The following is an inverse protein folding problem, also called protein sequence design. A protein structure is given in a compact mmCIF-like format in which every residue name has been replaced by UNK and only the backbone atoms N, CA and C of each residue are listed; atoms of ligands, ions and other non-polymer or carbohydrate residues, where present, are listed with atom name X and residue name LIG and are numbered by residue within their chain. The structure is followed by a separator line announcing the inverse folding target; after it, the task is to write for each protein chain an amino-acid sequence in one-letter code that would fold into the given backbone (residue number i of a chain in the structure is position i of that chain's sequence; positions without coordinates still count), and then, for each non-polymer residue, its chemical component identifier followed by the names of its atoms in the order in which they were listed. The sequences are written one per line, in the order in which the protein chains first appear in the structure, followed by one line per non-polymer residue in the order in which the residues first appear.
data_IF_849362029920
#
_entry.id   IF_849362029920
#
_cell.length_a   1.000
_cell.length_b   1.000
_cell.length_c   1.000
_cell.angle_alpha   90.00
_cell.angle_beta   90.00
_cell.angle_gamma   90.00
#
_symmetry.space_group_name_H-M   'P 1'
#
loop_
_entity.id
_entity.type
_entity.pdbx_description
1 polymer ?
#
# COMPACT_ATOMS: atom_id res chain seq x y z
N UNK A 1 -43.39 12.46 11.21
CA UNK A 1 -42.40 13.32 11.82
C UNK A 1 -41.01 12.68 11.97
N UNK A 2 -40.68 13.13 10.64
CA UNK A 2 -38.95 12.73 10.58
C UNK A 2 -38.31 13.39 11.37
N UNK A 3 -37.27 12.81 12.43
CA UNK A 3 -36.01 13.61 13.31
C UNK A 3 -35.10 13.24 12.15
N UNK A 4 -34.49 14.25 11.62
CA UNK A 4 -32.90 14.17 11.05
C UNK A 4 -32.10 14.53 12.60
N UNK A 5 -30.80 13.38 12.13
CA UNK A 5 -29.22 14.23 12.96
C UNK A 5 -28.35 12.66 12.78
N UNK A 6 -27.26 12.60 12.80
CA UNK A 6 -26.52 13.73 11.58
C UNK A 6 -25.12 12.58 11.25
N UNK A 7 -24.47 13.16 9.85
CA UNK A 7 -23.32 12.35 9.69
C UNK A 7 -22.38 11.88 10.72
N UNK A 8 -22.32 10.67 11.62
CA UNK A 8 -20.79 10.83 12.13
C UNK A 8 -20.00 9.23 11.98
N UNK A 9 -18.96 9.75 11.31
CA UNK A 9 -17.57 8.46 12.02
C UNK A 9 -17.15 7.32 10.95
N UNK A 10 -17.59 7.59 9.99
CA UNK A 10 -17.18 6.64 8.79
C UNK A 10 -15.92 7.25 8.75
N UNK A 11 -14.86 7.20 9.17
CA UNK A 11 -13.08 7.43 9.02
C UNK A 11 -13.04 6.12 9.91
N UNK A 12 -11.97 5.51 9.89
CA UNK A 12 -11.04 4.88 9.27
C UNK A 12 -9.98 4.01 8.09
N UNK A 13 -11.11 3.49 7.76
CA UNK A 13 -10.83 2.16 6.73
C UNK A 13 -9.71 3.16 5.51
N UNK A 14 -10.02 4.21 5.53
CA UNK A 14 -9.13 4.99 3.95
C UNK A 14 -7.68 4.84 4.43
N UNK A 15 -6.48 4.27 5.14
CA UNK A 15 -5.53 5.12 5.39
C UNK A 15 -4.74 3.71 4.75
N UNK A 16 -5.86 2.56 5.22
CA UNK A 16 -4.93 1.28 4.88
C UNK A 16 -4.88 0.88 3.31
N UNK A 17 -5.87 1.60 2.56
CA UNK A 17 -6.16 1.50 1.08
C UNK A 17 -5.21 2.64 0.16
N UNK A 18 -4.97 3.67 1.06
CA UNK A 18 -4.67 4.86 0.99
C UNK A 18 -2.75 4.91 0.46
N UNK A 19 -2.38 4.08 1.27
CA UNK A 19 -0.77 3.54 0.75
C UNK A 19 -0.89 2.25 -0.69
N UNK A 20 -1.81 2.16 -1.41
CA UNK A 20 -2.31 1.30 -2.37
C UNK A 20 -2.21 2.74 -3.32
N UNK A 21 -1.37 3.87 -3.51
CA UNK A 21 -1.50 4.74 -4.67
C UNK A 21 0.17 4.06 -5.24
N UNK A 22 0.41 3.26 -6.39
CA UNK A 22 1.06 2.91 -7.35
C UNK A 22 2.03 4.19 -7.48
N UNK A 23 2.22 5.26 -7.24
CA UNK A 23 3.17 6.69 -7.15
C UNK A 23 3.72 7.10 -6.26
N UNK A 24 3.74 6.26 -5.07
CA UNK A 24 4.92 7.12 -4.29
C UNK A 24 5.92 6.21 -3.55
N UNK A 25 6.08 5.41 -3.85
CA UNK A 25 7.85 5.04 -3.82
C UNK A 25 8.65 6.12 -4.20
N UNK A 26 8.60 6.99 -3.76
CA UNK A 26 9.87 7.82 -3.15
C UNK A 26 11.73 7.17 -3.50
N UNK A 27 11.48 6.27 -4.65
CA UNK A 27 13.34 6.31 -4.80
C UNK A 27 13.93 5.94 -3.51
N UNK A 28 14.38 4.83 -3.00
CA UNK A 28 15.38 4.27 -2.78
C UNK A 28 16.38 3.60 -3.69
N UNK A 29 17.67 4.32 -3.80
CA UNK A 29 18.44 3.91 -5.12
C UNK A 29 18.64 2.75 -5.49
N UNK A 30 17.63 2.04 -6.31
CA UNK A 30 18.14 0.53 -7.14
C UNK A 30 18.28 0.75 -8.55
N UNK A 31 17.33 1.76 -9.62
CA UNK A 31 17.21 1.62 -9.95
C UNK A 31 18.62 1.69 -11.12
N UNK A 32 20.01 1.70 -10.99
CA UNK A 32 20.72 1.94 -12.06
C UNK A 32 21.53 1.04 -12.16
N UNK A 33 21.10 -0.61 -11.87
CA UNK A 33 22.15 -1.75 -12.59
C UNK A 33 20.91 -2.12 -13.93
N UNK A 34 20.56 -1.78 -14.59
CA UNK A 34 19.46 -2.34 -15.89
C UNK A 34 19.99 -0.94 -16.81
N UNK A 35 20.88 -1.73 -18.09
CA UNK A 35 21.41 -0.88 -19.32
C UNK A 35 19.55 -0.55 -19.97
N UNK A 36 18.50 0.00 -19.50
CA UNK A 36 17.25 0.27 -20.75
C UNK A 36 17.46 1.52 -21.27
N UNK A 37 18.45 1.83 -21.82
CA UNK A 37 18.40 3.64 -22.53
C UNK A 37 17.57 3.85 -23.63
N UNK A 38 16.72 5.11 -23.07
CA UNK A 38 16.03 6.06 -23.85
C UNK A 38 15.14 5.39 -24.78
N UNK A 39 13.84 6.03 -24.57
CA UNK A 39 13.55 7.44 -24.55
C UNK A 39 11.55 7.53 -24.00
N UNK A 40 11.64 8.69 -23.01
CA UNK A 40 9.86 9.41 -23.22
C UNK A 40 10.34 10.59 -23.06
N UNK A 41 10.09 11.50 -24.12
CA UNK A 41 10.51 13.14 -23.90
C UNK A 41 9.41 13.94 -22.77
N UNK A 42 10.49 14.58 -22.23
CA UNK A 42 9.86 15.48 -21.23
C UNK A 42 8.39 16.31 -22.15
N UNK A 43 7.46 15.68 -22.13
CA UNK A 43 5.84 16.68 -22.04
C UNK A 43 5.63 17.68 -21.00
N UNK A 44 6.21 18.96 -21.21
CA UNK A 44 6.09 20.14 -20.54
C UNK A 44 4.60 20.28 -19.87
N UNK A 45 4.55 20.94 -18.14
CA UNK A 45 3.56 21.52 -17.69
C UNK A 45 2.46 22.72 -19.02
N UNK A 46 1.31 21.46 -19.65
CA UNK A 46 0.64 21.95 -20.24
C UNK A 46 -0.63 22.80 -18.87
N UNK A 47 -0.89 23.87 -18.61
CA UNK A 47 -1.68 24.81 -18.26
C UNK A 47 -3.20 24.11 -19.15
N UNK A 48 -4.03 23.55 -18.99
CA UNK A 48 -5.28 23.84 -19.88
C UNK A 48 -6.23 24.20 -18.86
N UNK A 49 -6.37 25.39 -18.94
CA UNK A 49 -7.94 25.70 -17.95
C UNK A 49 -9.06 26.14 -19.05
N UNK A 50 -9.22 25.50 -18.76
CA UNK A 50 -11.10 25.97 -19.01
C UNK A 50 -12.18 24.37 -18.61
N UNK A 51 -12.94 25.57 -17.66
CA UNK A 51 -13.30 24.46 -16.53
C UNK A 51 -14.99 24.16 -17.38
N UNK A 52 -14.87 22.64 -17.31
CA UNK A 52 -16.24 21.87 -17.13
C UNK A 52 -16.35 21.48 -15.59
N UNK A 53 -17.05 22.13 -14.69
CA UNK A 53 -17.27 22.21 -13.30
C UNK A 53 -18.04 20.71 -13.57
N UNK A 54 -18.15 19.92 -13.06
CA UNK A 54 -18.91 18.58 -13.04
C UNK A 54 -19.67 18.64 -11.71
N UNK A 55 -20.96 17.82 -11.67
CA UNK A 55 -21.79 18.27 -10.17
C UNK A 55 -21.19 17.39 -9.28
N UNK A 56 -20.63 17.52 -8.28
CA UNK A 56 -20.24 16.27 -7.29
C UNK A 56 -18.57 16.30 -6.75
N UNK A 57 -17.98 17.57 -7.07
CA UNK A 57 -15.96 17.54 -6.72
C UNK A 57 -15.70 16.24 -6.75
N UNK A 58 -16.10 15.32 -7.41
CA UNK A 58 -15.16 14.19 -7.77
C UNK A 58 -13.97 14.46 -8.71
N UNK A 59 -12.54 14.72 -8.53
CA UNK A 59 -11.32 14.82 -9.39
C UNK A 59 -11.50 13.63 -10.67
N UNK A 60 -10.59 14.36 -12.12
CA UNK A 60 -11.00 13.78 -13.24
C UNK A 60 -10.13 12.27 -12.92
N UNK A 61 -9.06 12.19 -11.80
CA UNK A 61 -8.34 10.97 -11.64
C UNK A 61 -9.52 9.72 -10.69
N UNK A 62 -10.40 10.21 -10.28
CA UNK A 62 -11.66 9.46 -9.25
C UNK A 62 -12.37 8.94 -10.80
N UNK A 63 -12.55 9.71 -11.88
CA UNK A 63 -13.65 9.15 -12.70
C UNK A 63 -13.05 8.64 -13.38
N UNK A 64 -11.57 8.33 -14.01
CA UNK A 64 -10.94 7.76 -14.85
C UNK A 64 -11.03 6.41 -14.27
N UNK A 65 -10.97 5.75 -12.44
CA UNK A 65 -10.63 4.88 -12.32
C UNK A 65 -12.39 4.28 -12.02
N UNK A 66 -13.31 4.44 -11.96
CA UNK A 66 -14.36 4.41 -11.72
C UNK A 66 -15.09 4.19 -13.41
N UNK A 67 -15.00 5.04 -14.54
CA UNK A 67 -14.73 3.85 -16.08
C UNK A 67 -14.26 2.54 -16.27
N UNK A 68 -12.88 2.63 -15.46
CA UNK A 68 -12.44 1.60 -15.59
C UNK A 68 -12.62 0.04 -14.70
N UNK A 69 -13.53 0.57 -13.97
CA UNK A 69 -14.37 -0.24 -13.17
C UNK A 69 -13.11 -0.95 -11.79
N UNK A 70 -11.91 -0.09 -12.05
CA UNK A 70 -10.81 -0.51 -10.98
C UNK A 70 -10.93 -0.12 -9.27
N UNK A 71 -12.33 0.10 -9.11
CA UNK A 71 -12.54 0.27 -8.13
C UNK A 71 -13.72 0.17 -7.51
N UNK A 72 -13.75 -1.37 -6.70
CA UNK A 72 -14.95 -2.06 -6.48
C UNK A 72 -15.35 -1.78 -4.91
N UNK A 73 -16.19 -2.39 -4.36
CA UNK A 73 -16.93 -2.71 -2.92
C UNK A 73 -15.25 -2.63 -1.91
N UNK A 74 -15.42 -2.53 -0.57
CA UNK A 74 -14.38 -2.24 -0.13
C UNK A 74 -13.93 -3.88 0.51
N UNK A 75 -14.96 -4.94 0.33
CA UNK A 75 -14.60 -6.05 0.28
C UNK A 75 -13.82 -7.15 -1.17
N UNK A 76 -14.32 -6.14 -2.08
CA UNK A 76 -13.35 -6.64 -3.89
C UNK A 76 -12.11 -6.02 -3.53
N UNK A 77 -11.91 -4.66 -3.34
CA UNK A 77 -10.16 -4.21 -3.47
C UNK A 77 -9.96 -5.01 -1.84
N UNK A 78 -10.03 -5.76 -0.75
CA UNK A 78 -9.11 -6.13 -0.39
C UNK A 78 -9.14 -7.89 -0.22
N UNK A 79 -10.18 -8.24 -1.32
CA UNK A 79 -9.88 -9.74 -2.10
C UNK A 79 -8.67 -9.24 -2.61
N UNK A 80 -8.82 -8.56 -3.89
CA UNK A 80 -7.78 -7.90 -4.39
C UNK A 80 -6.60 -7.77 -4.37
N UNK A 81 -6.06 -6.79 -3.07
CA UNK A 81 -5.68 -6.60 -1.91
C UNK A 81 -4.21 -8.04 -1.64
N UNK A 82 -4.82 -9.03 -0.66
CA UNK A 82 -4.85 -10.06 -0.45
C UNK A 82 -4.43 -11.20 -1.27
N UNK A 83 -4.71 -11.39 -2.54
CA UNK A 83 -4.08 -12.36 -3.92
C UNK A 83 -3.29 -11.10 -4.31
N UNK A 84 -3.11 -10.01 -4.79
CA UNK A 84 -1.93 -9.76 -4.90
C UNK A 84 -0.84 -9.55 -3.65
N UNK A 85 -1.15 -9.49 -2.53
CA UNK A 85 -0.05 -9.52 -1.31
C UNK A 85 0.65 -11.16 -0.92
N UNK A 86 -0.32 -12.21 -1.48
CA UNK A 86 -0.13 -13.44 -1.45
C UNK A 86 0.66 -13.69 -2.67
N UNK A 87 0.38 -13.28 -3.93
CA UNK A 87 1.60 -13.66 -5.40
C UNK A 87 3.12 -13.04 -4.85
N UNK A 88 2.97 -11.82 -4.41
CA UNK A 88 4.39 -11.35 -4.27
C UNK A 88 5.05 -12.16 -2.68
N UNK A 89 4.81 -12.26 -2.03
CA UNK A 89 5.62 -13.06 -0.91
C UNK A 89 5.55 -14.55 -1.62
N UNK A 90 4.22 -15.22 -1.44
CA UNK A 90 4.48 -16.87 -2.30
C UNK A 90 5.57 -17.13 -3.39
N UNK A 91 5.51 -16.09 -4.69
CA UNK A 91 5.53 -16.25 -6.04
C UNK A 91 6.66 -15.49 -6.17
N UNK A 92 6.69 -14.33 -6.31
CA UNK A 92 7.44 -13.08 -7.01
C UNK A 92 8.23 -12.57 -6.14
N UNK A 93 8.35 -12.45 -4.89
CA UNK A 93 9.93 -12.04 -4.39
C UNK A 93 10.58 -13.39 -4.06
N UNK A 94 10.00 -14.69 -3.54
CA UNK A 94 10.95 -15.67 -3.73
C UNK A 94 11.58 -15.91 -5.20
N UNK A 95 11.29 -15.93 -6.50
CA UNK A 95 12.00 -15.72 -7.33
C UNK A 95 13.05 -14.36 -7.03
N UNK A 96 12.87 -13.21 -6.72
CA UNK A 96 13.79 -12.65 -6.70
C UNK A 96 14.91 -12.78 -6.03
N UNK A 97 14.65 -13.17 -4.76
CA UNK A 97 15.66 -13.43 -3.88
C UNK A 97 16.56 -15.08 -3.99
N UNK A 98 15.93 -15.20 -4.65
CA UNK A 98 16.96 -17.00 -5.58
C UNK A 98 17.78 -16.78 -6.81
N UNK A 99 17.13 -15.16 -7.77
CA UNK A 99 18.09 -14.64 -8.52
C UNK A 99 19.06 -13.73 -8.00
N UNK A 100 18.49 -12.90 -6.66
CA UNK A 100 19.59 -11.95 -6.25
C UNK A 100 21.05 -13.15 -5.76
N UNK A 101 20.66 -14.23 -4.66
CA UNK A 101 21.82 -15.22 -4.32
C UNK A 101 21.95 -16.04 -5.85
N UNK A 102 21.77 -16.24 -6.63
CA UNK A 102 22.24 -16.88 -7.62
C UNK A 102 23.44 -15.65 -8.40
N UNK A 103 23.13 -14.65 -8.36
CA UNK A 103 24.08 -13.65 -8.57
C UNK A 103 24.71 -13.09 -7.88
N UNK A 104 24.82 -13.36 -6.95
CA UNK A 104 26.04 -12.72 -5.64
C UNK A 104 25.30 -11.52 -5.25
N UNK A 105 24.33 -10.75 -5.40
CA UNK A 105 23.53 -9.43 -5.05
C UNK A 105 23.59 -9.72 -3.61
N UNK A 106 24.24 -9.49 -3.00
CA UNK A 106 23.53 -9.84 -1.53
C UNK A 106 22.66 -8.69 -0.95
N UNK A 107 22.81 -7.36 -1.42
CA UNK A 107 21.61 -6.51 -1.09
C UNK A 107 20.80 -6.41 -1.23
N UNK A 108 20.75 -6.69 -2.68
CA UNK A 108 19.39 -7.07 -3.41
C UNK A 108 18.42 -8.16 -2.87
N UNK A 109 19.30 -9.15 -2.47
CA UNK A 109 18.67 -10.45 -1.54
C UNK A 109 18.38 -9.74 -0.27
N UNK A 110 18.97 -8.84 0.80
CA UNK A 110 18.18 -8.60 2.19
C UNK A 110 17.18 -7.87 1.64
N UNK A 111 17.33 -6.59 0.38
CA UNK A 111 15.83 -6.01 0.27
C UNK A 111 14.73 -6.80 -0.04
N UNK A 112 14.92 -7.82 -0.94
CA UNK A 112 13.93 -8.73 -1.77
C UNK A 112 13.19 -9.12 -0.57
N UNK A 113 14.25 -9.76 0.42
CA UNK A 113 13.84 -11.10 1.19
C UNK A 113 12.77 -9.63 3.05
N UNK A 114 13.50 -8.76 2.64
CA UNK A 114 12.53 -7.40 3.80
C UNK A 114 11.11 -7.16 3.07
N UNK A 115 11.00 -7.30 1.91
CA UNK A 115 9.76 -6.79 1.13
C UNK A 115 8.80 -8.08 1.23
N UNK A 116 9.18 -9.39 0.84
CA UNK A 116 8.96 -10.65 0.65
C UNK A 116 8.24 -11.31 2.20
N UNK A 117 8.70 -10.82 3.37
CA UNK A 117 8.37 -10.55 4.84
C UNK A 117 7.37 -9.89 5.23
N UNK A 118 7.54 -8.19 4.54
CA UNK A 118 6.38 -7.26 4.73
C UNK A 118 5.15 -7.75 4.22
N UNK A 119 5.22 -8.66 2.74
CA UNK A 119 3.63 -8.56 2.05
C UNK A 119 3.11 -9.83 2.87
N UNK A 120 3.58 -10.67 3.26
CA UNK A 120 3.45 -11.78 4.57
C UNK A 120 2.62 -10.99 5.56
N UNK A 121 2.81 -9.94 6.20
CA UNK A 121 2.44 -9.65 7.32
C UNK A 121 0.98 -8.62 6.68
N UNK A 122 1.66 -7.95 5.57
CA UNK A 122 0.28 -7.75 4.93
C UNK A 122 -0.80 -8.03 4.41
N UNK A 123 -0.68 -9.09 4.07
CA UNK A 123 -1.90 -9.86 3.46
C UNK A 123 -2.48 -10.82 5.17
N UNK A 124 -2.00 -10.69 5.84
CA UNK A 124 -2.38 -11.05 7.37
C UNK A 124 -2.86 -10.08 7.80
N UNK A 125 -3.10 -8.67 7.29
CA UNK A 125 -3.76 -7.69 7.90
C UNK A 125 -4.90 -7.58 6.84
N UNK A 126 -4.64 -7.52 5.41
CA UNK A 126 -5.87 -7.41 4.40
C UNK A 126 -7.09 -8.22 5.14
N UNK A 127 -6.64 -9.75 5.77
CA UNK A 127 -7.47 -10.75 5.92
C UNK A 127 -8.41 -10.25 7.57
N UNK A 128 -7.30 -9.92 8.13
CA UNK A 128 -8.29 -9.18 9.49
C UNK A 128 -9.40 -8.48 8.76
N UNK A 129 -8.90 -7.51 8.17
CA UNK A 129 -9.67 -6.43 7.74
C UNK A 129 -10.75 -6.60 6.94
N UNK A 130 -10.49 -7.81 5.77
CA UNK A 130 -11.76 -8.89 5.25
C UNK A 130 -13.17 -9.05 6.07
N UNK A 131 -12.36 -9.71 7.46
CA UNK A 131 -13.58 -10.25 8.22
C UNK A 131 -14.18 -9.32 8.91
N UNK A 132 -13.60 -8.19 9.45
CA UNK A 132 -13.94 -6.46 10.12
C UNK A 132 -15.14 -6.00 8.81
N UNK A 133 -14.81 -6.34 7.74
CA UNK A 133 -15.81 -6.26 6.90
C UNK A 133 -17.33 -6.40 6.52
N UNK A 134 -16.59 -7.77 6.65
CA UNK A 134 -18.15 -9.05 6.53
C UNK A 134 -18.96 -9.36 7.86
N UNK A 135 -18.55 -8.53 9.03
CA UNK A 135 -18.84 -8.45 9.94
C UNK A 135 -20.17 -7.17 10.11
N UNK A 136 -19.64 -6.30 8.71
CA UNK A 136 -20.29 -4.59 9.31
C UNK A 136 -19.62 -3.69 10.10
N UNK A 137 -18.47 -3.77 10.13
CA UNK A 137 -17.66 -3.03 11.04
C UNK A 137 -16.50 -2.57 10.27
N UNK A 138 -15.84 -1.54 11.04
CA UNK A 138 -14.39 -1.21 10.50
C UNK A 138 -13.28 -2.14 11.28
N UNK A 139 -11.86 -2.44 11.21
CA UNK A 139 -10.98 -3.11 11.64
C UNK A 139 -10.40 -2.36 13.32
N UNK A 140 -10.61 -2.66 14.06
CA UNK A 140 -10.78 -1.49 15.09
C UNK A 140 -9.24 -1.65 15.81
N UNK A 141 -8.77 -0.57 15.35
CA UNK A 141 -6.92 -0.43 15.89
C UNK A 141 -7.07 1.14 16.23
N UNK A 142 -6.46 1.47 17.50
CA UNK A 142 -5.85 2.40 17.95
C UNK A 142 -4.65 3.29 17.14
N UNK A 143 -3.84 2.68 17.24
CA UNK A 143 -2.60 2.83 16.69
C UNK A 143 -2.17 2.12 15.55
N UNK A 144 -1.59 2.60 14.18
CA UNK A 144 -0.85 1.70 13.22
C UNK A 144 0.57 2.05 13.54
N UNK A 145 1.59 1.14 13.12
CA UNK A 145 3.18 1.15 13.58
C UNK A 145 3.63 0.87 12.08
N UNK A 146 4.71 1.90 11.61
CA UNK A 146 5.34 1.38 10.67
C UNK A 146 7.14 1.54 10.20
N UNK A 147 7.83 0.53 10.19
CA UNK A 147 8.81 -0.04 10.24
C UNK A 147 9.52 1.02 8.70
N UNK A 148 10.46 1.91 8.74
CA UNK A 148 10.87 2.84 7.75
C UNK A 148 11.80 2.40 6.95
N UNK A 149 12.41 0.81 7.49
CA UNK A 149 13.71 0.15 6.64
C UNK A 149 13.23 -1.03 5.40
N UNK A 150 12.15 -1.89 6.53
CA UNK A 150 11.66 -3.06 5.86
C UNK A 150 10.23 -2.88 5.25
N UNK A 151 9.36 -1.81 5.83
CA UNK A 151 8.00 -1.84 5.24
C UNK A 151 6.94 -2.79 6.22
N UNK A 152 7.47 -3.27 7.26
CA UNK A 152 6.67 -4.19 8.30
C UNK A 152 5.52 -3.43 9.31
N UNK A 153 4.10 -3.41 9.24
CA UNK A 153 3.10 -2.85 9.76
C UNK A 153 2.83 -3.68 11.06
N UNK A 154 2.71 -2.81 11.83
CA UNK A 154 2.40 -3.84 13.72
C UNK A 154 1.02 -2.91 13.91
N UNK A 155 0.11 -3.47 14.51
CA UNK A 155 -1.26 -2.90 15.09
C UNK A 155 -0.89 -2.28 16.54
N UNK A 156 -1.25 -1.35 17.14
CA UNK A 156 -1.32 -1.24 18.84
C UNK A 156 -0.39 -0.98 19.46
N UNK A 157 0.85 -1.37 18.96
CA UNK A 157 2.29 -1.31 19.54
C UNK A 157 3.27 -1.74 19.00
N UNK A 158 4.41 -1.18 18.49
CA UNK A 158 5.93 -1.18 17.77
C UNK A 158 6.75 -2.01 18.90
N UNK A 159 7.26 -3.29 17.93
CA UNK A 159 8.06 -4.58 19.08
C UNK A 159 8.99 -3.74 19.39
N UNK A 160 10.04 -4.43 20.84
CA UNK A 160 11.17 -3.59 20.97
C UNK A 160 12.25 -3.89 19.77
N UNK A 161 11.98 -5.02 18.84
CA UNK A 161 12.99 -4.92 17.46
C UNK A 161 12.06 -5.90 16.82
N UNK A 162 12.45 -4.74 15.27
CA UNK A 162 11.31 -5.35 14.14
C UNK A 162 11.68 -6.60 13.90
N UNK A 163 10.48 -7.86 14.10
CA UNK A 163 10.42 -9.28 13.34
C UNK A 163 10.74 -9.47 12.39
N UNK A 164 11.46 -8.28 11.34
CA UNK A 164 11.94 -8.67 9.89
C UNK A 164 13.49 -8.04 10.06
N UNK A 165 13.51 -6.92 10.25
CA UNK A 165 14.60 -6.24 10.31
C UNK A 165 15.58 -5.74 11.47
N UNK A 166 15.25 -6.50 12.54
CA UNK A 166 15.67 -6.06 13.69
C UNK A 166 16.20 -4.94 14.25
N UNK A 167 15.49 -3.78 13.34
CA UNK A 167 15.87 -2.30 14.47
C UNK A 167 14.85 -1.92 15.29
N UNK A 168 15.12 -1.00 17.04
CA UNK A 168 14.75 -1.19 17.50
C UNK A 168 13.41 -0.26 17.69
N UNK A 169 12.69 -0.49 18.08
CA UNK A 169 11.09 -0.21 18.02
C UNK A 169 10.77 1.26 18.09
N UNK A 170 12.07 2.71 18.45
CA UNK A 170 12.24 3.63 18.73
C UNK A 170 12.71 4.18 16.57
N UNK A 171 12.57 3.42 16.36
CA UNK A 171 12.76 3.61 14.56
C UNK A 171 11.07 3.45 13.86
N UNK A 172 10.41 2.56 14.52
CA UNK A 172 9.01 2.80 13.99
C UNK A 172 8.32 3.93 13.87
N UNK A 173 7.15 4.29 12.61
CA UNK A 173 6.42 5.76 12.75
C UNK A 173 5.14 4.79 13.43
N UNK A 174 4.52 5.61 14.25
CA UNK A 174 2.97 6.12 14.17
C UNK A 174 2.40 6.03 12.81
N UNK A 175 1.48 5.52 12.21
CA UNK A 175 0.99 6.39 10.72
C UNK A 175 -0.62 6.18 10.83
N UNK A 176 -1.03 7.71 11.29
CA UNK A 176 -2.08 7.83 11.50
C UNK A 176 -2.73 9.21 11.24
#
# INVERSE_FOLDING_TARGET
MLHLFGPSQVAPLVLLLRFYEPSHSKTFGLLELLPFRQSQPASTEGRFSSGIGFPGGKKVKDLILFILNAVGSTEENLKGAIEGENYEFTEMYPAFVAEAKGERKNEASIVFTHAMRAEEVHANLYLQAIEAVREGKDLDVEKIYLCPVCGNIELGAAPEKCPICGVPDRMFREIQ
#
